data_IF_702646138479
#
_entry.id   IF_702646138479
#
_cell.length_a   1.000
_cell.length_b   1.000
_cell.length_c   1.000
_cell.angle_alpha   90.00
_cell.angle_beta   90.00
_cell.angle_gamma   90.00
#
_symmetry.space_group_name_H-M   'P 1'
#
loop_
_entity.id
_entity.type
_entity.pdbx_description
1 polymer ?
#
# COMPACT_ATOMS: atom_id res chain seq x y z
N UNK A 1 12.95 -11.83 1.16
CA UNK A 1 13.83 -12.72 0.98
C UNK A 1 13.60 -14.57 0.89
N UNK A 2 12.16 -14.46 0.90
CA UNK A 2 11.49 -16.21 0.61
C UNK A 2 11.80 -16.33 -0.77
N UNK A 3 11.48 -15.54 -1.94
CA UNK A 3 12.10 -15.92 -2.86
C UNK A 3 13.17 -15.40 -3.30
N UNK A 4 14.12 -14.75 -3.01
CA UNK A 4 15.13 -14.53 -3.40
C UNK A 4 16.04 -15.78 -2.90
N UNK A 5 15.75 -16.43 -1.97
CA UNK A 5 16.58 -17.68 -2.08
C UNK A 5 17.02 -19.05 -3.38
N UNK A 6 15.73 -18.59 -4.10
CA UNK A 6 15.73 -19.49 -5.56
C UNK A 6 16.92 -18.62 -6.41
N UNK A 7 17.74 -19.10 -6.55
CA UNK A 7 18.77 -18.23 -7.96
C UNK A 7 18.42 -18.11 -9.25
N UNK A 8 17.08 -18.45 -9.48
CA UNK A 8 16.50 -18.40 -10.88
C UNK A 8 15.19 -17.20 -10.73
N UNK A 9 15.01 -16.81 -9.20
CA UNK A 9 14.77 -15.12 -9.35
C UNK A 9 15.75 -14.09 -8.94
N UNK A 10 15.20 -13.31 -10.09
CA UNK A 10 15.67 -11.65 -9.33
C UNK A 10 14.97 -10.65 -8.82
N UNK A 11 14.74 -10.52 -7.63
CA UNK A 11 13.95 -9.54 -6.50
C UNK A 11 14.45 -8.50 -6.56
N UNK A 12 13.25 -7.11 -7.04
CA UNK A 12 14.19 -6.16 -6.61
C UNK A 12 13.16 -5.19 -5.38
N UNK A 13 13.61 -4.86 -4.88
CA UNK A 13 12.71 -3.79 -4.16
C UNK A 13 12.62 -2.20 -4.33
N UNK A 14 11.53 -1.50 -4.61
CA UNK A 14 11.80 -0.29 -4.66
C UNK A 14 12.06 0.18 -3.38
N UNK A 15 12.34 1.83 -2.81
CA UNK A 15 12.21 2.16 -1.10
C UNK A 15 12.37 3.49 -1.47
N UNK A 16 11.57 4.17 -0.85
CA UNK A 16 11.75 5.43 -0.71
C UNK A 16 12.56 5.87 0.68
N UNK A 17 12.92 4.73 1.83
CA UNK A 17 13.93 4.88 2.80
C UNK A 17 15.16 5.48 2.53
N UNK A 18 15.68 6.53 3.31
CA UNK A 18 17.19 6.75 2.71
C UNK A 18 18.32 5.48 3.03
N UNK A 19 19.42 5.89 3.02
CA UNK A 19 20.32 5.35 3.63
C UNK A 19 19.99 3.48 3.32
N UNK A 20 19.57 3.40 2.51
CA UNK A 20 19.46 1.57 2.42
C UNK A 20 20.56 1.06 1.85
N UNK A 21 21.35 -0.04 2.24
CA UNK A 21 22.04 -0.78 1.62
C UNK A 21 21.56 -1.14 0.04
N UNK A 22 22.95 -1.63 -0.17
CA UNK A 22 22.33 -1.78 -2.08
C UNK A 22 21.89 -3.00 -2.03
N UNK A 23 21.68 -4.42 -1.20
CA UNK A 23 21.10 -5.64 -1.19
C UNK A 23 20.51 -5.81 0.09
N UNK A 24 19.70 -6.56 0.14
CA UNK A 24 19.27 -7.03 1.97
C UNK A 24 18.88 -9.23 1.84
N UNK A 25 19.36 -9.63 2.28
CA UNK A 25 18.63 -10.91 2.24
C UNK A 25 18.45 -11.57 0.75
N UNK A 26 19.61 -11.15 -0.23
CA UNK A 26 19.32 -11.38 -1.85
C UNK A 26 18.57 -10.59 -2.55
N UNK A 27 17.69 -9.80 -1.96
CA UNK A 27 17.35 -8.74 -2.61
C UNK A 27 17.53 -8.01 -2.72
N UNK A 28 17.79 -7.07 -3.97
CA UNK A 28 18.69 -6.04 -4.43
C UNK A 28 17.68 -4.75 -4.12
N UNK A 29 18.14 -3.81 -3.40
CA UNK A 29 17.28 -2.33 -2.82
C UNK A 29 17.62 -1.31 -3.84
N UNK A 30 17.06 -0.94 -4.42
CA UNK A 30 16.95 0.72 -5.12
C UNK A 30 15.95 1.62 -4.64
N UNK A 31 16.69 2.72 -4.11
CA UNK A 31 16.25 4.10 -3.56
C UNK A 31 16.16 4.92 -4.63
N UNK A 32 14.52 5.03 -4.16
CA UNK A 32 14.18 6.59 -4.74
C UNK A 32 13.63 7.34 -3.70
N UNK A 33 13.32 8.68 -4.46
CA UNK A 33 12.99 10.10 -3.79
C UNK A 33 12.11 10.91 -4.59
N UNK A 34 11.46 11.23 -3.88
CA UNK A 34 10.03 12.67 -4.41
C UNK A 34 11.07 13.67 -4.83
N UNK A 35 10.74 14.71 -5.74
CA UNK A 35 11.53 15.81 -6.41
C UNK A 35 10.91 16.94 -5.17
N UNK A 36 9.31 17.01 -5.27
CA UNK A 36 8.70 17.99 -4.38
C UNK A 36 7.71 17.21 -3.58
N UNK A 37 7.30 18.24 -2.29
CA UNK A 37 6.21 17.79 -1.49
C UNK A 37 4.76 17.99 -1.69
N UNK A 38 3.58 17.93 -1.59
CA UNK A 38 2.37 18.65 -1.95
C UNK A 38 2.28 19.96 -2.08
N UNK A 39 1.46 20.54 -2.57
CA UNK A 39 1.19 22.36 -3.37
C UNK A 39 1.07 22.47 -1.82
N UNK A 40 1.07 23.54 -1.39
CA UNK A 40 0.88 24.21 -0.32
C UNK A 40 -0.67 25.15 -0.29
N UNK A 41 -1.46 25.09 0.33
CA UNK A 41 -2.78 25.12 0.23
C UNK A 41 -3.48 24.76 -0.99
N UNK A 42 -3.27 23.31 -1.72
CA UNK A 42 -4.42 22.97 -2.06
C UNK A 42 -5.71 22.24 -1.15
N UNK A 43 -6.43 22.17 -2.11
CA UNK A 43 -7.90 22.10 -1.75
C UNK A 43 -7.46 20.48 -0.84
N UNK A 44 -8.14 20.93 0.32
CA UNK A 44 -7.89 19.27 1.24
C UNK A 44 -8.11 18.00 1.31
N UNK A 45 -9.49 17.91 0.17
CA UNK A 45 -9.85 16.97 -0.69
C UNK A 45 -9.23 15.62 -1.29
N UNK A 46 -8.23 16.55 -2.11
CA UNK A 46 -7.32 16.25 -3.05
C UNK A 46 -5.51 16.37 -2.51
N UNK A 47 -5.68 16.39 -1.64
CA UNK A 47 -4.21 16.50 -0.56
C UNK A 47 -3.42 15.11 -0.42
N UNK A 48 -4.41 14.52 0.00
CA UNK A 48 -4.29 12.68 -0.12
C UNK A 48 -3.61 11.99 -1.32
N UNK A 49 -4.36 12.73 -2.36
CA UNK A 49 -4.19 12.18 -4.07
C UNK A 49 -3.22 12.83 -4.57
N UNK A 50 -3.13 14.04 -4.59
CA UNK A 50 -1.70 14.68 -5.17
C UNK A 50 -0.55 13.95 -4.20
N UNK A 51 -0.46 13.56 -3.09
CA UNK A 51 0.81 12.67 -2.56
C UNK A 51 0.98 11.48 -3.17
N UNK A 52 0.18 11.02 -3.71
CA UNK A 52 0.05 9.82 -4.09
C UNK A 52 0.57 9.98 -5.33
N UNK A 53 -0.08 10.49 -6.20
CA UNK A 53 0.65 10.66 -7.21
C UNK A 53 2.26 11.56 -7.63
N UNK A 54 2.46 12.46 -6.66
CA UNK A 54 3.92 12.78 -6.50
C UNK A 54 4.82 11.68 -6.01
N UNK A 55 4.48 10.54 -5.41
CA UNK A 55 5.16 9.45 -5.18
C UNK A 55 5.01 8.38 -6.02
N UNK A 56 3.95 8.22 -7.12
CA UNK A 56 3.71 7.37 -8.16
C UNK A 56 4.91 7.48 -9.17
N UNK A 57 4.64 9.23 -9.61
CA UNK A 57 5.92 10.01 -10.21
C UNK A 57 7.21 9.60 -9.98
N UNK A 58 7.45 9.69 -8.82
CA UNK A 58 8.91 9.49 -8.41
C UNK A 58 9.32 7.54 -8.57
N UNK A 59 8.57 6.90 -8.17
CA UNK A 59 8.12 5.17 -8.80
C UNK A 59 8.76 5.09 -10.28
N UNK A 60 8.04 6.01 -10.81
CA UNK A 60 7.71 5.53 -11.98
C UNK A 60 9.56 6.31 -13.01
N UNK A 61 9.35 7.22 -12.37
CA UNK A 61 11.26 7.63 -13.01
C UNK A 61 12.29 6.58 -12.35
N UNK A 62 12.05 6.27 -10.80
CA UNK A 62 12.73 5.10 -11.35
C UNK A 62 12.82 3.66 -11.75
N UNK A 63 11.64 2.93 -12.29
CA UNK A 63 11.22 2.39 -12.61
C UNK A 63 12.13 2.43 -14.42
N UNK A 64 11.62 3.39 -14.97
CA UNK A 64 12.38 4.19 -16.29
C UNK A 64 13.72 3.77 -16.14
N UNK A 65 14.59 4.23 -14.96
CA UNK A 65 15.91 4.03 -14.86
C UNK A 65 16.58 2.51 -14.61
N UNK A 66 15.66 1.59 -14.26
CA UNK A 66 15.57 0.28 -14.12
C UNK A 66 15.46 -0.67 -15.05
N UNK A 67 14.44 -0.49 -15.96
CA UNK A 67 13.97 -1.06 -17.66
C UNK A 67 15.43 -0.30 -18.43
N UNK A 68 15.62 0.89 -18.75
CA UNK A 68 17.06 1.23 -18.81
C UNK A 68 18.11 0.69 -18.58
N UNK A 69 18.42 0.19 -17.31
CA UNK A 69 19.70 -0.61 -16.75
C UNK A 69 19.15 -2.24 -17.50
N UNK A 70 18.02 -2.76 -18.30
CA UNK A 70 18.24 -3.90 -18.97
C UNK A 70 17.13 -4.94 -17.52
N UNK A 71 16.55 -4.19 -16.41
CA UNK A 71 15.88 -4.76 -15.55
C UNK A 71 14.28 -4.61 -16.46
N UNK A 72 13.52 -5.64 -16.15
CA UNK A 72 12.06 -6.08 -16.81
C UNK A 72 11.39 -7.08 -15.69
N UNK A 73 10.72 -6.61 -14.87
CA UNK A 73 10.06 -7.98 -14.17
C UNK A 73 9.09 -8.73 -14.83
N UNK A 74 8.68 -9.70 -14.50
CA UNK A 74 7.16 -11.05 -14.88
C UNK A 74 6.28 -10.08 -14.23
N UNK A 75 6.71 -10.01 -12.40
CA UNK A 75 5.73 -9.78 -12.19
C UNK A 75 5.82 -8.30 -10.60
N UNK A 76 5.29 -7.82 -10.53
CA UNK A 76 4.82 -6.66 -9.36
C UNK A 76 4.19 -6.46 -8.33
N UNK A 77 4.66 -6.79 -7.15
CA UNK A 77 3.60 -6.48 -5.96
C UNK A 77 4.01 -5.28 -5.27
N UNK A 78 2.62 -5.03 -5.08
CA UNK A 78 2.97 -3.43 -4.54
C UNK A 78 1.95 -3.22 -3.76
N UNK A 79 1.80 -2.09 -2.54
CA UNK A 79 0.93 -1.45 -1.73
C UNK A 79 0.39 -0.45 -2.53
N UNK A 80 -1.13 -0.82 -3.01
CA UNK A 80 -1.98 0.40 -3.82
C UNK A 80 -2.20 1.91 -2.70
N UNK A 81 -2.10 1.36 -1.46
CA UNK A 81 -2.31 2.38 -0.65
C UNK A 81 -1.50 4.18 -0.12
N UNK A 82 -0.35 3.75 -0.88
CA UNK A 82 1.09 5.03 -1.20
C UNK A 82 0.83 5.59 -2.22
N UNK A 83 0.35 4.87 -3.56
CA UNK A 83 0.37 5.69 -4.79
C UNK A 83 1.47 5.35 -5.79
N UNK A 84 2.31 4.43 -5.22
CA UNK A 84 3.80 3.70 -5.73
C UNK A 84 4.16 3.27 -7.06
N UNK A 85 2.21 2.64 -7.22
CA UNK A 85 2.40 1.51 -8.05
C UNK A 85 1.20 2.24 -9.18
N UNK A 86 0.90 2.99 -8.87
CA UNK A 86 0.58 3.76 -9.67
C UNK A 86 0.36 3.80 -11.61
N UNK A 87 1.57 4.11 -11.65
CA UNK A 87 2.42 4.49 -13.23
C UNK A 87 3.45 3.01 -13.31
N UNK A 88 3.45 2.24 -12.82
CA UNK A 88 4.63 0.90 -13.37
C UNK A 88 4.36 0.04 -14.24
N UNK A 89 2.36 -0.05 -14.72
CA UNK A 89 2.24 -0.83 -15.86
C UNK A 89 2.80 -0.02 -17.12
N UNK A 90 2.75 1.56 -16.97
CA UNK A 90 3.11 2.65 -18.09
C UNK A 90 4.63 1.80 -18.50
N UNK A 91 5.74 1.56 -17.42
CA UNK A 91 6.50 1.38 -17.87
C UNK A 91 6.91 -0.21 -18.32
N UNK A 92 6.26 -1.02 -17.84
CA UNK A 92 6.13 -2.71 -18.08
C UNK A 92 4.85 -3.00 -18.35
N UNK A 93 4.22 -2.62 -18.94
CA UNK A 93 3.24 -3.26 -19.52
C UNK A 93 2.41 -4.61 -19.51
N UNK A 94 3.46 -5.66 -20.11
CA UNK A 94 3.80 -7.04 -20.06
C UNK A 94 3.83 -7.39 -18.37
N UNK A 95 4.07 -6.88 -17.48
CA UNK A 95 4.54 -7.04 -16.24
C UNK A 95 3.14 -7.46 -15.38
N UNK A 96 2.61 -8.78 -14.94
CA UNK A 96 1.71 -8.97 -13.85
C UNK A 96 1.75 -8.15 -13.02
N UNK A 97 1.15 -7.40 -12.52
CA UNK A 97 0.59 -6.36 -11.10
C UNK A 97 -0.75 -7.02 -10.10
N UNK A 98 -0.07 -7.34 -8.89
CA UNK A 98 -0.66 -8.13 -8.13
C UNK A 98 -0.41 -6.60 -6.72
N UNK A 99 -1.94 -5.95 -6.20
CA UNK A 99 -1.83 -5.14 -5.71
C UNK A 99 -2.28 -5.58 -4.11
N UNK A 100 -1.92 -5.31 -3.30
CA UNK A 100 -2.05 -5.58 -1.66
C UNK A 100 -3.05 -4.70 -1.25
N UNK A 101 -4.39 -5.52 -1.35
CA UNK A 101 -5.70 -4.71 -1.31
C UNK A 101 -5.89 -4.71 0.02
N UNK A 102 -5.86 -3.94 0.95
CA UNK A 102 -5.81 -3.72 2.42
C UNK A 102 -7.40 -3.33 2.91
N UNK A 103 -7.27 -2.04 1.93
CA UNK A 103 -8.60 -1.74 2.89
C UNK A 103 -9.77 -0.78 1.28
N UNK A 104 -10.86 -0.52 1.31
CA UNK A 104 -11.43 0.33 0.24
C UNK A 104 -12.28 1.37 1.45
N UNK A 105 -11.94 2.44 1.28
CA UNK A 105 -12.94 3.46 2.61
C UNK A 105 -14.41 3.34 1.69
N UNK A 106 -14.79 3.53 3.35
CA UNK A 106 -16.59 3.42 3.06
C UNK A 106 -16.58 4.66 4.30
N UNK A 107 -17.42 5.56 3.71
CA UNK A 107 -18.28 6.76 4.54
C UNK A 107 -19.21 6.33 5.91
N UNK A 108 -19.84 5.13 5.65
CA UNK A 108 -20.55 4.12 6.80
C UNK A 108 -20.22 3.24 6.65
N UNK A 109 -20.57 2.64 7.93
CA UNK A 109 -20.74 1.19 7.87
C UNK A 109 -19.48 0.21 8.13
N UNK A 110 -18.14 1.13 8.07
CA UNK A 110 -16.83 0.54 8.37
C UNK A 110 -16.13 1.25 9.39
N UNK A 111 -14.28 1.81 8.71
CA UNK A 111 -13.86 2.89 9.64
C UNK A 111 -14.49 3.60 10.19
N UNK A 112 -15.03 4.35 9.34
CA UNK A 112 -15.55 5.84 9.17
C UNK A 112 -16.96 5.77 10.10
N UNK A 113 -16.41 6.95 11.04
CA UNK A 113 -17.86 7.13 11.64
C UNK A 113 -18.37 5.96 12.61
N UNK A 114 -17.77 4.91 12.91
CA UNK A 114 -17.95 3.78 13.44
C UNK A 114 -18.34 4.08 15.14
N UNK A 115 -17.27 4.92 15.58
CA UNK A 115 -17.17 5.22 17.44
C UNK A 115 -17.94 7.16 17.16
N UNK A 116 -19.31 6.61 18.26
CA UNK A 116 -20.18 8.16 18.18
C UNK A 116 -19.58 9.14 18.73
N UNK A 117 -18.44 8.86 19.66
CA UNK A 117 -17.45 9.62 20.53
C UNK A 117 -16.72 10.62 18.91
N UNK A 118 -16.78 10.21 18.03
CA UNK A 118 -15.97 11.17 16.95
C UNK A 118 -16.78 11.01 15.77
N UNK A 119 -18.42 11.94 15.79
CA UNK A 119 -19.44 11.60 14.82
C UNK A 119 -18.59 12.23 13.15
N UNK A 120 -18.71 11.49 12.49
CA UNK A 120 -18.47 12.31 11.24
C UNK A 120 -19.55 12.70 10.59
N UNK A 121 -19.02 14.01 10.13
CA UNK A 121 -19.95 15.04 8.78
C UNK A 121 -20.20 14.55 7.38
N UNK A 122 -21.02 15.38 6.54
CA UNK A 122 -21.04 14.80 4.95
C UNK A 122 -19.95 15.45 4.33
N UNK A 123 -19.41 16.14 4.74
CA UNK A 123 -18.04 17.12 4.08
C UNK A 123 -16.95 15.91 4.04
N UNK A 124 -17.32 14.37 5.24
CA UNK A 124 -16.52 13.74 5.14
C UNK A 124 -16.28 12.56 4.38
N UNK A 125 -18.02 12.37 4.27
CA UNK A 125 -18.18 11.44 2.90
C UNK A 125 -17.72 12.06 2.07
N UNK A 126 -17.82 13.68 1.24
CA UNK A 126 -17.03 13.66 0.06
C UNK A 126 -15.58 13.66 -0.36
N UNK A 127 -14.85 13.83 1.08
CA UNK A 127 -13.86 13.54 1.14
C UNK A 127 -13.16 12.38 1.02
N UNK A 128 -13.83 10.93 1.77
CA UNK A 128 -13.76 9.89 1.14
C UNK A 128 -13.88 8.91 -0.10
N UNK A 129 -14.90 9.82 -0.71
CA UNK A 129 -15.26 9.48 -1.73
C UNK A 129 -13.89 10.01 -2.95
N UNK A 130 -13.02 11.03 -2.90
CA UNK A 130 -12.05 11.56 -3.71
C UNK A 130 -10.97 10.71 -2.71
N UNK A 131 -10.92 9.93 -1.53
CA UNK A 131 -9.79 9.15 -1.27
C UNK A 131 -9.69 8.00 -2.13
N UNK A 132 -10.79 7.75 -2.56
CA UNK A 132 -10.91 6.26 -3.03
C UNK A 132 -10.66 6.14 -4.61
N UNK A 133 -10.18 7.47 -4.99
CA UNK A 133 -9.45 7.65 -6.30
C UNK A 133 -8.21 6.78 -6.60
N UNK A 134 -7.64 6.53 -5.89
CA UNK A 134 -6.38 5.84 -5.57
C UNK A 134 -6.34 4.37 -5.97
N UNK A 135 -7.44 3.88 -5.08
CA UNK A 135 -7.55 2.36 -5.71
C UNK A 135 -8.55 2.00 -6.89
N UNK A 136 -9.27 3.13 -7.51
CA UNK A 136 -10.05 3.09 -8.68
C UNK A 136 -8.59 3.04 -9.87
N UNK A 137 -7.87 3.93 -9.54
CA UNK A 137 -6.92 4.26 -10.92
C UNK A 137 -6.20 3.05 -11.21
N UNK A 138 -5.97 2.22 -9.69
CA UNK A 138 -5.08 0.49 -9.44
C UNK A 138 -5.71 -0.62 -9.91
N UNK A 139 -7.22 -0.31 -9.44
CA UNK A 139 -8.21 -1.40 -9.99
C UNK A 139 -8.30 -1.43 -11.72
N UNK A 140 -7.96 -0.14 -12.27
CA UNK A 140 -7.78 -0.30 -13.70
C UNK A 140 -7.10 -1.21 -14.54
N UNK A 141 -5.69 -1.21 -13.61
CA UNK A 141 -4.51 -1.65 -14.49
C UNK A 141 -4.01 -3.05 -13.55
N UNK A 142 -4.07 -3.02 -12.67
CA UNK A 142 -4.30 -4.49 -11.62
C UNK A 142 -5.13 -5.66 -12.07
N UNK A 143 -4.02 -6.44 -12.27
CA UNK A 143 -4.11 -8.00 -12.48
C UNK A 143 -4.37 -9.08 -11.49
N UNK A 144 -3.88 -8.73 -10.24
CA UNK A 144 -4.76 -9.14 -9.07
C UNK A 144 -4.84 -8.48 -8.13
N UNK A 145 -5.64 -8.95 -7.54
CA UNK A 145 -5.74 -8.16 -5.63
C UNK A 145 -5.28 -9.32 -4.27
N UNK A 146 -4.51 -9.03 -3.83
CA UNK A 146 -4.11 -9.90 -2.57
C UNK A 146 -4.85 -9.04 -1.02
N UNK A 147 -5.53 -9.42 -0.44
CA UNK A 147 -6.02 -9.32 0.80
C UNK A 147 -5.88 -10.01 1.83
N UNK A 148 -5.31 -9.12 2.92
CA UNK A 148 -5.13 -10.71 4.41
C UNK A 148 -6.50 -10.86 5.02
N UNK A 149 -7.58 -10.72 4.99
CA UNK A 149 -9.17 -11.13 5.57
C UNK A 149 -10.00 -11.12 4.41
N UNK A 150 -10.66 -12.37 4.46
CA UNK A 150 -12.23 -11.69 4.11
C UNK A 150 -13.09 -10.69 4.58
N UNK A 151 -13.19 -10.31 5.57
CA UNK A 151 -13.55 -9.02 5.78
C UNK A 151 -13.10 -7.48 4.96
N UNK A 152 -11.79 -7.81 5.12
CA UNK A 152 -11.02 -6.59 4.04
C UNK A 152 -11.40 -6.30 2.58
N UNK A 153 -11.42 -7.95 2.00
CA UNK A 153 -11.38 -7.91 0.86
C UNK A 153 -12.88 -7.51 0.61
N UNK A 154 -14.08 -8.18 1.35
CA UNK A 154 -15.78 -7.32 1.27
C UNK A 154 -15.81 -6.47 1.22
N UNK A 155 -14.82 -5.39 1.97
CA UNK A 155 -14.54 -3.74 1.17
C UNK A 155 -15.22 -3.46 -0.08
N UNK A 156 -14.34 -4.22 -0.68
CA UNK A 156 -13.88 -3.29 -2.34
C UNK A 156 -15.30 -4.07 -3.13
N UNK A 157 -15.57 -3.02 -4.03
CA UNK A 157 -16.49 -3.14 -5.11
C UNK A 157 -16.38 -3.97 -5.97
N UNK A 158 -17.36 -4.43 -6.42
CA UNK A 158 -17.50 -5.44 -7.55
C UNK A 158 -17.46 -4.58 -9.28
N UNK A 159 -16.55 -5.11 -10.22
CA UNK A 159 -16.14 -6.64 -10.46
C UNK A 159 -14.83 -6.56 -9.81
N UNK A 160 -14.11 -5.66 -9.38
CA UNK A 160 -12.93 -5.72 -8.91
C UNK A 160 -12.25 -6.80 -7.72
N UNK A 161 -13.38 -6.87 -6.62
CA UNK A 161 -13.72 -8.23 -5.37
C UNK A 161 -13.16 -9.07 -6.24
N UNK A 162 -14.38 -9.73 -7.32
CA UNK A 162 -13.62 -11.01 -8.03
C UNK A 162 -12.05 -11.45 -8.06
N UNK A 163 -11.08 -9.75 -8.29
CA UNK A 163 -9.99 -10.49 -8.82
C UNK A 163 -9.29 -10.40 -7.58
N UNK A 164 -9.70 -10.67 -6.07
CA UNK A 164 -8.83 -10.35 -5.03
C UNK A 164 -8.95 -11.62 -4.12
N UNK A 165 -7.69 -12.25 -4.03
CA UNK A 165 -7.30 -13.83 -3.41
C UNK A 165 -7.01 -13.28 -1.84
N UNK A 166 -7.68 -13.83 -0.63
CA UNK A 166 -7.48 -13.49 0.16
C UNK A 166 -6.49 -14.45 1.09
N UNK A 167 -5.07 -13.83 1.18
CA UNK A 167 -3.89 -14.39 1.77
C UNK A 167 -3.82 -13.57 3.33
N UNK A 168 -3.97 -14.55 4.46
CA UNK A 168 -3.45 -14.30 5.64
C UNK A 168 -1.86 -13.64 5.61
N UNK A 169 -1.40 -12.74 6.48
CA UNK A 169 -0.17 -12.13 6.25
C UNK A 169 0.39 -13.21 7.30
N UNK A 170 0.07 -13.54 7.90
CA UNK A 170 0.78 -15.21 9.25
C UNK A 170 1.24 -14.33 10.09
N UNK A 171 1.52 -14.85 11.00
CA UNK A 171 1.95 -14.88 12.60
C UNK A 171 2.70 -15.72 13.13
N UNK A 172 4.07 -15.63 12.93
CA UNK A 172 5.03 -16.78 13.84
C UNK A 172 4.46 -16.75 15.54
N UNK A 173 3.77 -18.06 15.51
CA UNK A 173 3.18 -18.09 16.76
C UNK A 173 3.63 -18.78 17.62
N UNK A 174 5.53 -19.21 17.22
CA UNK A 174 6.29 -19.77 17.86
C UNK A 174 6.73 -19.04 18.77
N UNK A 175 7.20 -17.29 17.99
CA UNK A 175 7.96 -16.32 18.36
C UNK A 175 7.04 -15.76 19.56
N UNK A 176 5.76 -15.67 19.20
CA UNK A 176 4.57 -14.59 19.41
C UNK A 176 3.86 -15.43 20.22
N UNK A 177 3.96 -16.05 22.13
CA UNK A 177 3.39 -16.33 22.45
C UNK A 177 2.39 -16.17 24.01
N UNK A 178 1.34 -16.27 24.49
CA UNK A 178 0.99 -16.02 25.76
C UNK A 178 1.99 -15.61 26.41
N UNK A 179 2.13 -14.16 27.37
CA UNK A 179 3.20 -14.51 28.60
C UNK A 179 2.33 -13.82 29.53
N UNK A 180 2.00 -14.60 30.55
CA UNK A 180 1.16 -14.49 31.79
C UNK A 180 1.67 -13.14 32.48
N UNK A 181 2.87 -13.14 32.41
CA UNK A 181 3.37 -12.14 33.50
C UNK A 181 3.59 -10.42 32.98
N UNK A 182 3.60 -10.24 31.42
CA UNK A 182 3.41 -9.28 30.86
C UNK A 182 2.12 -8.63 31.68
N UNK A 183 2.24 -6.83 31.42
CA UNK A 183 1.06 -6.10 32.73
C UNK A 183 1.37 -4.91 31.44
N UNK A 184 -0.31 -4.46 31.07
CA UNK A 184 -0.12 -3.17 30.31
C UNK A 184 -0.45 -1.97 31.84
N UNK A 185 0.63 -1.04 31.93
CA UNK A 185 0.56 -0.04 32.59
C UNK A 185 -0.52 1.08 32.27
N UNK A 186 -1.42 1.84 32.44
CA UNK A 186 -1.91 2.45 31.43
C UNK A 186 -2.09 3.98 32.80
N UNK A 187 -0.80 5.01 31.97
CA UNK A 187 -1.31 6.32 32.83
C UNK A 187 -2.74 7.08 32.92
N UNK A 188 -3.62 7.52 33.58
CA UNK A 188 -4.90 7.86 32.76
C UNK A 188 -4.69 9.57 33.65
N UNK A 189 -5.14 10.68 33.41
CA UNK A 189 -5.09 11.63 33.77
C UNK A 189 -5.73 11.43 35.26
N UNK A 190 -6.40 10.49 35.77
CA UNK A 190 -7.59 10.16 37.09
C UNK A 190 -6.64 9.34 37.78
N UNK A 191 -5.36 9.12 37.82
CA UNK A 191 -4.67 8.14 38.38
C UNK A 191 -4.22 6.47 38.04
N UNK A 192 -3.28 5.59 37.94
CA UNK A 192 -3.39 4.40 37.91
C UNK A 192 -4.79 3.20 38.11
#
# INVERSE_FOLDING_TARGET
>A
PALAKDPNNQVVAMTMRPNQPASWQGVRLVAYGAKRQSTPNIHAWVTDIEAKVIRGEAAFHCAQALKASGFTPDVIIAHCGWGESLFLKDVWPQAKLAIYSEFYYHARGADVGFDPEFPSQITEDCRIRVKNLNNLLHFEVADAGLSPTHWQASTFPEPFRSKITVIHDGIDTQAITPNAVVSLSLNTAHGA
#
